data_IF_349048735813
#
_entry.id   IF_349048735813
#
_cell.length_a   1.000
_cell.length_b   1.000
_cell.length_c   1.000
_cell.angle_alpha   90.00
_cell.angle_beta   90.00
_cell.angle_gamma   90.00
#
_symmetry.space_group_name_H-M   'P 1'
#
loop_
_entity.id
_entity.type
_entity.pdbx_description
1 polymer ?
#
# COMPACT_ATOMS: atom_id res chain seq x y z
N UNK A 1 51.33 -20.37 26.08
CA UNK A 1 49.79 -21.47 25.55
C UNK A 1 48.87 -21.78 26.12
N UNK A 2 47.67 -20.86 26.13
CA UNK A 2 46.60 -21.30 26.36
C UNK A 2 45.56 -20.13 25.93
N UNK A 3 44.98 -20.01 24.18
CA UNK A 3 44.27 -19.94 23.96
C UNK A 3 43.65 -20.89 22.83
N UNK A 4 42.76 -21.71 23.22
CA UNK A 4 42.11 -22.85 22.58
C UNK A 4 40.80 -23.37 23.10
N UNK A 5 39.96 -23.23 23.81
CA UNK A 5 38.81 -23.13 24.44
C UNK A 5 37.48 -22.48 24.28
N UNK A 6 37.65 -21.39 23.71
CA UNK A 6 36.71 -20.26 23.21
C UNK A 6 35.70 -20.74 22.02
N UNK A 7 36.80 -21.46 21.29
CA UNK A 7 35.60 -21.28 19.71
C UNK A 7 34.94 -22.58 19.59
N UNK A 8 35.65 -23.33 20.51
CA UNK A 8 35.07 -25.05 20.65
C UNK A 8 33.05 -24.23 21.18
N UNK A 9 33.34 -23.81 22.21
CA UNK A 9 31.90 -23.51 23.09
C UNK A 9 30.86 -22.59 22.28
N UNK A 10 31.47 -22.03 20.93
CA UNK A 10 30.60 -21.10 20.09
C UNK A 10 30.12 -21.79 19.05
N UNK A 11 30.97 -22.73 18.76
CA UNK A 11 30.70 -23.45 17.39
C UNK A 11 29.43 -24.60 17.77
N UNK A 12 29.71 -25.25 19.17
CA UNK A 12 28.59 -26.15 19.78
C UNK A 12 27.15 -25.60 19.69
N UNK A 13 27.04 -24.18 20.48
CA UNK A 13 25.79 -23.82 20.38
C UNK A 13 24.92 -23.03 18.66
N UNK A 14 26.20 -22.91 17.83
CA UNK A 14 25.19 -22.53 16.62
C UNK A 14 25.18 -24.43 15.60
N UNK A 15 25.26 -25.41 15.97
CA UNK A 15 25.19 -26.72 15.48
C UNK A 15 23.76 -27.35 16.14
N UNK A 16 23.27 -26.67 17.85
CA UNK A 16 21.82 -26.99 17.84
C UNK A 16 21.97 -28.58 18.31
N UNK A 17 23.42 -29.40 18.47
CA UNK A 17 23.36 -30.40 18.92
C UNK A 17 23.32 -30.67 20.63
N UNK A 18 21.73 -30.28 20.95
CA UNK A 18 21.34 -30.73 22.46
C UNK A 18 20.75 -32.29 22.66
N UNK A 19 21.68 -33.47 23.40
CA UNK A 19 21.95 -34.27 23.59
C UNK A 19 20.63 -34.11 24.85
N UNK A 20 19.39 -34.68 24.45
CA UNK A 20 18.21 -34.63 25.04
C UNK A 20 17.38 -36.11 25.79
N UNK A 21 17.75 -36.94 26.77
CA UNK A 21 17.36 -38.04 27.46
C UNK A 21 15.74 -37.94 27.13
N UNK A 22 15.34 -39.13 26.51
CA UNK A 22 14.24 -39.43 25.96
C UNK A 22 13.26 -39.03 27.09
N UNK A 23 12.05 -38.29 27.09
CA UNK A 23 10.73 -38.59 27.48
C UNK A 23 9.92 -38.71 25.83
N UNK A 24 8.93 -39.42 25.87
CA UNK A 24 8.03 -39.69 24.76
C UNK A 24 6.97 -38.53 24.13
N UNK A 25 7.60 -37.23 23.96
CA UNK A 25 5.97 -36.06 23.41
C UNK A 25 6.35 -37.22 22.20
N UNK A 26 4.88 -37.29 21.83
CA UNK A 26 3.45 -37.20 20.82
C UNK A 26 3.95 -36.03 19.64
N UNK A 27 4.73 -36.15 18.98
CA UNK A 27 4.89 -35.20 17.75
C UNK A 27 3.88 -35.12 16.96
N UNK A 28 2.97 -33.85 17.48
CA UNK A 28 2.31 -32.96 16.05
C UNK A 28 2.70 -31.87 16.03
N UNK A 29 3.60 -31.80 14.81
CA UNK A 29 4.20 -30.51 14.53
C UNK A 29 3.10 -30.07 13.24
N UNK A 30 3.15 -28.96 13.16
CA UNK A 30 2.33 -28.55 12.32
C UNK A 30 2.38 -28.91 10.86
N UNK A 31 1.45 -29.44 10.21
CA UNK A 31 0.85 -29.18 8.72
C UNK A 31 1.82 -28.04 8.15
N UNK A 32 2.85 -28.19 7.37
CA UNK A 32 3.46 -27.33 6.22
C UNK A 32 2.71 -26.54 5.45
N UNK A 33 2.11 -25.73 5.37
CA UNK A 33 1.18 -24.63 4.16
C UNK A 33 2.22 -24.84 3.15
N UNK A 34 2.16 -25.48 2.44
CA UNK A 34 2.63 -25.88 1.09
C UNK A 34 2.84 -27.40 0.25
N UNK A 35 1.96 -28.03 1.41
CA UNK A 35 1.57 -29.75 0.06
C UNK A 35 0.53 -30.15 0.14
N UNK A 36 0.10 -29.77 -1.32
CA UNK A 36 -1.28 -30.02 -2.14
C UNK A 36 -1.11 -31.90 -1.71
N UNK A 37 -1.23 -32.19 -0.37
CA UNK A 37 -1.80 -33.85 -0.22
C UNK A 37 -3.58 -34.08 -0.72
N UNK A 38 -3.82 -34.46 -1.61
CA UNK A 38 -5.11 -35.00 -2.05
C UNK A 38 -6.06 -34.55 -0.60
N UNK A 39 -6.69 -34.33 0.26
CA UNK A 39 -7.51 -34.19 1.53
C UNK A 39 -8.83 -35.68 1.16
N UNK A 40 -9.15 -36.57 1.98
CA UNK A 40 -10.56 -37.20 1.59
C UNK A 40 -11.21 -35.95 1.52
N UNK A 41 -13.04 -36.79 0.75
CA UNK A 41 -13.73 -35.84 1.07
C UNK A 41 -14.46 -35.77 2.41
N UNK A 42 -13.88 -35.33 3.40
CA UNK A 42 -14.29 -35.00 4.84
C UNK A 42 -15.52 -34.56 4.91
N UNK A 43 -16.37 -35.15 5.90
CA UNK A 43 -17.94 -34.96 6.03
C UNK A 43 -17.64 -33.80 6.59
N UNK A 44 -18.77 -32.66 6.51
CA UNK A 44 -18.76 -31.55 7.77
C UNK A 44 -17.96 -31.96 9.31
N UNK A 45 -18.56 -33.20 9.88
CA UNK A 45 -18.17 -33.43 10.87
C UNK A 45 -16.56 -33.94 11.04
N UNK A 46 -15.84 -34.67 10.04
CA UNK A 46 -14.46 -34.33 10.31
C UNK A 46 -13.48 -33.36 10.16
N UNK A 47 -13.78 -32.87 9.49
CA UNK A 47 -13.36 -31.33 9.38
C UNK A 47 -13.23 -30.43 10.48
N UNK A 48 -14.43 -30.52 11.29
CA UNK A 48 -14.66 -29.92 12.42
C UNK A 48 -14.14 -30.40 13.72
N UNK A 49 -13.91 -31.91 13.44
CA UNK A 49 -13.21 -32.67 14.65
C UNK A 49 -11.34 -32.19 14.22
N UNK A 50 -11.45 -32.09 13.32
CA UNK A 50 -9.92 -31.89 12.32
C UNK A 50 -9.16 -30.51 13.14
N UNK A 51 -10.35 -29.59 13.08
CA UNK A 51 -9.87 -27.75 12.80
C UNK A 51 -10.00 -27.88 14.63
N UNK A 52 -11.04 -28.21 15.64
CA UNK A 52 -11.26 -28.03 16.73
C UNK A 52 -10.51 -28.45 17.77
N UNK A 53 -9.51 -29.04 17.76
CA UNK A 53 -8.09 -30.08 18.53
C UNK A 53 -7.10 -28.34 18.05
N UNK A 54 -6.68 -28.05 17.12
CA UNK A 54 -5.78 -27.29 16.86
C UNK A 54 -6.52 -25.77 17.40
N UNK A 55 -7.59 -25.12 16.87
CA UNK A 55 -8.10 -24.01 18.03
C UNK A 55 -8.01 -24.27 19.46
N UNK A 56 -7.83 -25.37 19.96
CA UNK A 56 -7.79 -25.82 21.64
C UNK A 56 -6.25 -25.72 21.74
N UNK A 57 -5.64 -26.17 21.09
CA UNK A 57 -3.97 -26.36 21.44
C UNK A 57 -3.79 -24.46 21.09
N UNK A 58 -4.27 -23.69 19.95
CA UNK A 58 -3.87 -22.36 20.11
C UNK A 58 -4.28 -21.52 21.41
N UNK A 59 -4.99 -22.10 22.03
CA UNK A 59 -5.76 -21.44 23.56
C UNK A 59 -5.16 -21.84 24.27
N UNK A 60 -4.64 -22.87 24.40
CA UNK A 60 -3.30 -23.98 26.04
C UNK A 60 -2.38 -22.88 25.27
N UNK A 61 -1.63 -22.46 24.24
CA UNK A 61 -0.56 -21.95 23.93
C UNK A 61 -0.41 -20.09 24.30
N UNK A 62 -1.81 -20.07 23.89
CA UNK A 62 -2.55 -18.61 24.51
C UNK A 62 -1.94 -18.38 26.01
N UNK A 63 -2.58 -19.28 26.98
CA UNK A 63 -2.65 -19.18 27.85
C UNK A 63 -1.80 -19.71 28.49
N UNK A 64 -0.67 -20.37 28.30
CA UNK A 64 0.92 -20.44 28.59
C UNK A 64 1.83 -19.00 28.19
N UNK A 65 1.09 -18.23 27.28
CA UNK A 65 2.01 -17.40 27.19
C UNK A 65 1.64 -16.28 28.29
N UNK A 66 2.21 -16.04 29.60
CA UNK A 66 1.80 -15.59 30.57
C UNK A 66 3.19 -14.75 30.92
N UNK A 67 2.74 -13.04 31.29
CA UNK A 67 3.65 -12.08 31.18
C UNK A 67 3.83 -10.94 30.46
N UNK A 68 4.81 -9.68 30.83
CA UNK A 68 4.19 -8.58 29.75
C UNK A 68 5.05 -8.76 28.48
N UNK A 69 6.48 -9.62 28.46
CA UNK A 69 6.85 -9.41 27.41
C UNK A 69 6.41 -10.25 26.21
N UNK A 70 5.58 -11.38 26.26
CA UNK A 70 4.89 -12.19 25.66
C UNK A 70 3.38 -11.72 24.90
N UNK A 71 3.21 -10.54 25.18
CA UNK A 71 2.00 -9.66 24.89
C UNK A 71 1.64 -9.74 22.98
N UNK A 72 2.73 -9.57 22.38
CA UNK A 72 2.51 -9.47 21.52
C UNK A 72 1.91 -10.84 20.68
N UNK A 73 2.89 -12.32 20.90
CA UNK A 73 2.72 -13.80 20.82
C UNK A 73 1.49 -14.44 21.39
N UNK A 74 1.31 -13.72 22.15
CA UNK A 74 -0.53 -14.25 22.69
C UNK A 74 -1.79 -13.43 22.15
N UNK A 75 -1.38 -12.37 21.22
CA UNK A 75 -2.09 -11.32 20.35
C UNK A 75 -1.93 -12.08 18.91
N UNK A 76 -1.05 -12.35 18.90
CA UNK A 76 -0.86 -13.34 17.20
C UNK A 76 -1.57 -14.76 17.22
N UNK A 77 -1.42 -15.17 18.35
CA UNK A 77 -2.06 -16.53 18.99
C UNK A 77 -3.64 -16.41 19.13
N UNK A 78 -4.34 -15.24 19.23
CA UNK A 78 -5.34 -14.86 18.86
C UNK A 78 -6.11 -14.40 17.87
N UNK A 79 -5.17 -13.85 17.10
CA UNK A 79 -5.52 -13.74 15.76
C UNK A 79 -5.60 -14.83 15.06
N UNK A 80 -4.73 -15.93 14.97
CA UNK A 80 -4.87 -17.18 14.42
C UNK A 80 -6.56 -17.99 15.16
N UNK A 81 -6.74 -17.74 16.03
CA UNK A 81 -7.51 -18.36 16.15
C UNK A 81 -8.83 -17.82 16.17
N UNK A 82 -9.35 -16.54 15.71
CA UNK A 82 -10.42 -15.79 15.36
C UNK A 82 -10.42 -15.78 13.42
N UNK A 83 -8.97 -16.05 12.92
CA UNK A 83 -9.03 -16.44 11.24
C UNK A 83 -9.37 -17.28 11.22
N UNK A 84 -8.90 -18.88 12.19
CA UNK A 84 -9.56 -20.38 11.81
C UNK A 84 -11.57 -20.43 11.93
N UNK A 85 -11.38 -19.66 12.83
CA UNK A 85 -13.21 -19.06 13.14
C UNK A 85 -14.23 -18.39 11.82
N UNK A 86 -13.21 -17.77 11.75
CA UNK A 86 -13.84 -16.76 10.34
C UNK A 86 -13.63 -17.33 8.95
N UNK A 87 -13.09 -18.74 8.89
CA UNK A 87 -12.77 -19.57 8.03
C UNK A 87 -14.52 -19.66 7.27
N UNK A 88 -14.91 -19.77 5.79
CA UNK A 88 -16.04 -19.64 5.36
C UNK A 88 -16.80 -21.19 5.24
N UNK A 89 -15.01 -22.45 4.96
CA UNK A 89 -15.53 -23.86 5.00
C UNK A 89 -15.40 -24.54 7.00
N UNK A 90 -14.62 -23.44 8.12
CA UNK A 90 -15.07 -23.92 9.35
C UNK A 90 -16.92 -23.68 9.84
N UNK A 91 -17.07 -22.62 9.33
CA UNK A 91 -18.44 -21.95 9.40
C UNK A 91 -19.23 -22.56 9.03
N UNK A 92 -19.22 -22.98 8.06
CA UNK A 92 -20.26 -23.89 7.00
C UNK A 92 -20.15 -25.36 7.76
N UNK A 93 -19.02 -25.86 8.31
CA UNK A 93 -18.62 -27.34 9.00
C UNK A 93 -19.69 -27.12 10.43
N UNK A 94 -19.48 -26.02 11.20
CA UNK A 94 -20.04 -26.29 12.66
C UNK A 94 -21.64 -26.03 12.08
N UNK A 95 -22.27 -24.99 11.05
CA UNK A 95 -23.18 -25.09 10.69
C UNK A 95 -23.83 -26.42 10.51
N UNK A 96 -23.39 -27.05 9.86
CA UNK A 96 -23.68 -28.38 9.10
C UNK A 96 -23.72 -29.36 10.31
N UNK A 97 -22.33 -29.46 11.25
CA UNK A 97 -22.79 -30.03 12.28
C UNK A 97 -23.72 -30.33 13.60
N UNK A 98 -24.92 -28.89 13.36
CA UNK A 98 -25.51 -28.62 14.34
C UNK A 98 -27.09 -28.78 13.22
N UNK A 99 -27.05 -29.64 12.40
CA UNK A 99 -28.24 -29.91 11.19
C UNK A 99 -28.77 -28.56 10.76
N UNK A 100 -27.69 -27.42 10.60
CA UNK A 100 -27.63 -26.08 9.44
C UNK A 100 -27.61 -26.39 8.31
N UNK A 101 -28.47 -25.79 7.24
CA UNK A 101 -27.93 -25.63 5.65
C UNK A 101 -26.43 -24.18 5.45
N UNK A 102 -25.59 -24.80 4.86
CA UNK A 102 -24.12 -24.25 4.51
C UNK A 102 -24.65 -23.18 4.36
N UNK A 103 -23.51 -21.70 4.80
CA UNK A 103 -24.03 -20.48 4.34
C UNK A 103 -23.24 -20.20 2.48
N UNK A 104 -21.93 -20.90 2.73
CA UNK A 104 -21.23 -20.74 1.74
C UNK A 104 -21.22 -21.86 0.78
N UNK A 105 -22.12 -22.71 1.14
CA UNK A 105 -21.98 -23.95 0.15
C UNK A 105 -21.04 -24.83 0.13
N UNK A 106 -20.02 -24.59 1.44
CA UNK A 106 -19.28 -26.02 1.73
C UNK A 106 -20.33 -27.11 1.89
N UNK A 107 -20.04 -28.30 2.02
CA UNK A 107 -20.59 -29.61 2.49
C UNK A 107 -21.97 -29.48 1.80
N UNK A 108 -22.70 -28.54 0.86
CA UNK A 108 -23.93 -28.89 0.53
C UNK A 108 -23.82 -30.19 -0.29
N UNK A 109 -24.76 -31.11 0.31
CA UNK A 109 -24.99 -32.26 -0.36
C UNK A 109 -25.96 -32.18 -1.83
N UNK A 110 -25.19 -32.68 -2.94
CA UNK A 110 -25.28 -32.62 -4.61
C UNK A 110 -27.58 -32.46 -4.61
N UNK A 111 -27.70 -33.02 -3.53
CA UNK A 111 -29.16 -33.11 -3.62
C UNK A 111 -30.02 -31.73 -3.18
N UNK A 112 -28.65 -30.74 -2.33
CA UNK A 112 -29.56 -29.61 -1.85
C UNK A 112 -29.18 -28.57 -2.12
N UNK A 113 -27.74 -28.42 -3.37
CA UNK A 113 -27.27 -27.62 -4.16
C UNK A 113 -28.16 -26.81 -5.30
N UNK A 114 -29.80 -28.03 -5.53
CA UNK A 114 -30.66 -27.58 -6.36
C UNK A 114 -31.38 -26.51 -5.48
N UNK A 115 -31.60 -26.12 -4.62
CA UNK A 115 -32.74 -25.34 -3.84
C UNK A 115 -31.66 -23.65 -3.29
N UNK A 116 -30.49 -23.71 -4.07
CA UNK A 116 -29.99 -22.38 -3.69
C UNK A 116 -30.48 -21.25 -5.25
N UNK A 117 -32.00 -20.83 -4.40
CA UNK A 117 -32.51 -19.53 -4.90
C UNK A 117 -31.41 -18.46 -5.13
N UNK A 118 -30.75 -17.78 -6.12
CA UNK A 118 -30.34 -16.53 -5.70
C UNK A 118 -30.72 -15.94 -6.03
N UNK A 119 -30.59 -14.70 -4.57
CA UNK A 119 -30.80 -13.83 -4.55
C UNK A 119 -30.35 -12.68 -5.60
N UNK A 120 -31.20 -12.26 -6.33
CA UNK A 120 -30.51 -11.55 -7.11
C UNK A 120 -30.46 -9.99 -7.13
N UNK A 121 -29.32 -9.71 -6.22
CA UNK A 121 -29.11 -8.35 -5.97
C UNK A 121 -27.58 -7.97 -5.09
N UNK A 122 -26.44 -8.56 -6.18
CA UNK A 122 -25.37 -8.35 -5.79
C UNK A 122 -24.11 -9.00 -6.97
N UNK A 123 -24.47 -8.35 -7.84
CA UNK A 123 -23.09 -8.58 -8.84
C UNK A 123 -22.92 -7.15 -10.35
N UNK A 124 -22.82 -6.00 -9.12
CA UNK A 124 -21.60 -5.10 -10.15
C UNK A 124 -20.81 -4.82 -9.09
N UNK A 125 -19.71 -5.69 -9.05
CA UNK A 125 -18.31 -4.52 -9.46
C UNK A 125 -17.35 -4.84 -9.48
N UNK A 126 -17.53 -5.17 -11.38
CA UNK A 126 -16.11 -4.61 -12.23
C UNK A 126 -15.95 -4.07 -12.97
N UNK A 127 -16.74 -3.01 -13.04
CA UNK A 127 -16.22 -2.00 -13.52
C UNK A 127 -15.83 -0.40 -12.93
N UNK A 128 -16.09 -0.65 -11.61
CA UNK A 128 -16.30 0.14 -10.73
C UNK A 128 -15.22 -0.30 -9.56
N UNK A 129 -14.37 -0.98 -9.96
CA UNK A 129 -12.86 -1.49 -9.43
C UNK A 129 -11.99 -1.06 -10.62
N UNK A 130 -12.30 -0.66 -11.82
CA UNK A 130 -11.72 -0.70 -12.91
C UNK A 130 -11.57 0.79 -13.16
N UNK A 131 -12.23 1.53 -12.47
CA UNK A 131 -12.45 3.12 -12.16
C UNK A 131 -11.47 3.49 -11.05
N UNK A 132 -11.59 3.06 -10.17
CA UNK A 132 -10.68 2.90 -8.52
C UNK A 132 -9.20 2.66 -9.52
N UNK A 133 -8.90 1.66 -9.85
CA UNK A 133 -7.56 1.55 -10.29
C UNK A 133 -7.16 2.46 -11.41
N UNK A 134 -7.88 2.88 -12.14
CA UNK A 134 -7.55 3.64 -13.18
C UNK A 134 -7.30 5.10 -12.50
N UNK A 135 -7.86 5.78 -11.75
CA UNK A 135 -7.59 6.94 -11.00
C UNK A 135 -6.44 6.73 -9.86
N UNK A 136 -6.37 5.44 -9.11
CA UNK A 136 -4.59 5.12 -9.10
C UNK A 136 -3.77 5.41 -9.24
N UNK A 137 -3.91 4.68 -10.80
CA UNK A 137 -2.70 5.20 -11.08
C UNK A 137 -2.85 6.43 -11.95
N UNK A 138 -4.00 6.99 -12.19
CA UNK A 138 -3.30 8.66 -12.48
C UNK A 138 -2.86 9.49 -11.49
N UNK A 139 -3.13 9.25 -10.48
CA UNK A 139 -2.72 9.72 -8.74
C UNK A 139 -1.53 9.56 -9.30
N UNK A 140 -0.56 8.39 -9.10
CA UNK A 140 0.63 7.78 -9.10
C UNK A 140 1.22 8.83 -10.30
N UNK A 141 0.76 8.68 -11.37
CA UNK A 141 1.72 9.35 -12.66
C UNK A 141 1.97 11.50 -12.30
N UNK A 142 1.11 11.59 -11.69
CA UNK A 142 1.07 12.99 -11.48
C UNK A 142 1.84 13.45 -10.20
N UNK A 143 2.25 12.13 -8.89
CA UNK A 143 3.75 12.41 -8.10
C UNK A 143 4.98 12.07 -8.65
N UNK A 144 5.00 11.56 -10.42
CA UNK A 144 6.47 11.37 -11.17
C UNK A 144 6.82 12.88 -11.09
N UNK A 145 8.23 13.19 -10.95
CA UNK A 145 8.88 14.74 -11.10
C UNK A 145 8.76 14.90 -12.63
N UNK A 146 8.53 16.32 -12.90
CA UNK A 146 8.14 16.71 -13.95
C UNK A 146 9.89 16.68 -14.93
N UNK A 147 9.74 15.40 -16.22
CA UNK A 147 10.75 15.01 -17.10
C UNK A 147 10.99 16.41 -17.53
N UNK A 148 12.04 16.50 -17.29
CA UNK A 148 13.10 17.63 -18.28
C UNK A 148 12.86 17.88 -19.79
N UNK A 149 12.05 18.84 -19.95
CA UNK A 149 11.75 19.36 -21.80
C UNK A 149 12.97 18.44 -22.50
N UNK A 150 12.98 17.38 -23.16
CA UNK A 150 13.93 16.84 -24.39
C UNK A 150 15.37 18.10 -25.14
N UNK A 151 14.41 19.10 -25.25
CA UNK A 151 14.90 19.88 -26.34
C UNK A 151 15.93 20.71 -25.41
N UNK A 152 16.03 21.28 -24.01
CA UNK A 152 16.79 21.48 -23.45
C UNK A 152 18.16 20.85 -23.35
N UNK A 153 17.76 19.37 -23.32
CA UNK A 153 19.16 18.91 -22.89
C UNK A 153 19.85 18.11 -24.52
N UNK A 154 19.15 18.49 -25.64
CA UNK A 154 19.65 18.78 -26.91
C UNK A 154 20.52 20.12 -27.31
N UNK A 155 19.51 21.41 -26.85
CA UNK A 155 20.02 22.51 -26.54
C UNK A 155 21.45 22.59 -25.99
N UNK A 156 21.68 21.98 -24.70
CA UNK A 156 22.96 21.71 -23.84
C UNK A 156 24.18 20.88 -24.75
N UNK A 157 23.85 20.36 -25.67
CA UNK A 157 24.95 19.53 -25.94
C UNK A 157 25.53 20.07 -27.77
N UNK A 158 24.32 20.77 -27.55
CA UNK A 158 24.63 21.37 -28.87
C UNK A 158 25.71 22.79 -29.12
N UNK A 159 25.26 23.63 -27.71
CA UNK A 159 26.13 24.38 -27.61
C UNK A 159 27.41 23.79 -27.16
N UNK A 160 28.03 23.03 -26.80
CA UNK A 160 29.44 22.29 -26.01
C UNK A 160 29.96 21.68 -27.63
N UNK A 161 29.15 21.70 -28.16
CA UNK A 161 29.69 21.20 -29.38
C UNK A 161 30.34 22.42 -30.30
N UNK A 162 29.65 23.39 -30.36
CA UNK A 162 29.73 25.08 -30.71
C UNK A 162 30.98 25.28 -29.75
N UNK A 163 31.42 25.14 -28.55
CA UNK A 163 32.64 26.14 -28.04
C UNK A 163 33.92 24.87 -28.26
N UNK A 164 33.43 23.72 -28.65
CA UNK A 164 34.91 22.91 -28.95
C UNK A 164 34.95 23.20 -30.55
N UNK A 165 34.25 23.65 -31.31
CA UNK A 165 34.58 23.77 -32.94
C UNK A 165 35.35 25.03 -33.16
N UNK A 166 35.16 26.34 -31.39
CA UNK A 166 35.42 27.90 -32.14
C UNK A 166 37.10 27.65 -30.99
N UNK A 167 37.40 26.89 -30.34
CA UNK A 167 38.63 26.70 -29.70
C UNK A 167 39.94 26.27 -30.72
N UNK A 168 39.45 25.34 -31.52
CA UNK A 168 40.30 24.18 -32.89
C UNK A 168 40.49 25.11 -33.93
N UNK A 169 40.58 26.13 -33.82
CA UNK A 169 40.62 27.14 -35.44
C UNK A 169 41.85 28.24 -35.18
N UNK A 170 42.43 27.99 -33.99
CA UNK A 170 43.59 29.26 -33.67
C UNK A 170 44.88 28.64 -33.74
N UNK A 171 45.50 28.93 -35.22
CA UNK A 171 46.62 28.94 -34.73
C UNK A 171 47.93 27.85 -35.06
N UNK A 172 48.19 26.91 -36.07
CA UNK A 172 48.52 26.20 -37.06
C UNK A 172 50.18 26.95 -37.30
N UNK A 173 50.65 27.03 -36.14
CA UNK A 173 52.26 27.82 -36.60
C UNK A 173 52.94 26.82 -35.84
N UNK A 174 54.02 26.07 -36.91
CA UNK A 174 54.97 24.88 -37.32
C UNK A 174 55.61 24.81 -36.19
N UNK A 175 55.57 24.39 -35.07
CA UNK A 175 56.71 24.02 -34.14
C UNK A 175 56.59 22.24 -34.06
N UNK A 176 57.20 21.84 -34.09
CA UNK A 176 56.68 20.15 -33.35
C UNK A 176 57.37 20.07 -32.02
N UNK A 177 56.32 20.30 -31.23
CA UNK A 177 56.00 19.29 -29.75
C UNK A 177 55.59 18.23 -29.79
N UNK A 178 55.83 17.33 -28.93
CA UNK A 178 54.76 16.33 -29.17
C UNK A 178 53.58 16.51 -28.80
N UNK A 179 52.25 16.03 -28.99
CA UNK A 179 50.59 16.04 -28.82
C UNK A 179 50.78 15.91 -26.99
N UNK A 180 50.71 16.75 -26.21
CA UNK A 180 50.15 17.28 -25.18
C UNK A 180 49.54 15.54 -24.72
N UNK A 181 50.15 14.83 -23.55
CA UNK A 181 49.74 13.37 -23.35
C UNK A 181 48.39 13.42 -22.54
N UNK A 182 48.37 14.50 -21.62
CA UNK A 182 46.97 14.74 -20.82
C UNK A 182 46.00 14.87 -21.92
N UNK A 183 46.20 15.49 -22.64
CA UNK A 183 44.87 15.51 -23.97
C UNK A 183 44.13 14.87 -24.25
N UNK A 184 45.31 13.45 -24.79
CA UNK A 184 45.12 12.05 -25.23
C UNK A 184 44.31 11.83 -24.27
N UNK A 185 44.83 11.39 -23.11
CA UNK A 185 44.03 10.87 -21.64
C UNK A 185 42.74 11.62 -21.92
N UNK A 186 42.47 12.66 -21.80
CA UNK A 186 41.19 12.88 -21.29
C UNK A 186 40.15 12.63 -22.34
N UNK A 187 40.62 12.85 -24.36
CA UNK A 187 39.67 12.23 -24.74
C UNK A 187 39.58 10.98 -24.71
N UNK A 188 40.29 9.90 -24.50
CA UNK A 188 39.80 8.39 -24.18
C UNK A 188 39.09 8.12 -22.95
N UNK A 189 39.54 8.87 -22.20
CA UNK A 189 38.44 9.02 -21.28
C UNK A 189 36.62 9.22 -21.27
N UNK A 190 36.64 10.44 -22.37
CA UNK A 190 35.46 10.64 -22.44
C UNK A 190 34.62 9.97 -24.06
N UNK A 191 35.48 9.13 -24.94
CA UNK A 191 35.03 8.20 -25.41
C UNK A 191 34.89 6.69 -24.68
N UNK A 192 35.44 6.75 -23.74
CA UNK A 192 35.15 5.25 -23.04
C UNK A 192 33.82 5.58 -22.25
N UNK A 193 33.32 6.95 -22.00
CA UNK A 193 32.34 7.38 -21.11
C UNK A 193 30.77 7.00 -22.07
N UNK A 194 31.23 7.97 -23.40
CA UNK A 194 30.26 7.83 -24.53
C UNK A 194 29.97 6.42 -24.62
N UNK A 195 30.61 5.07 -24.95
CA UNK A 195 30.61 3.71 -25.20
C UNK A 195 30.17 3.44 -24.06
N UNK A 196 30.41 3.28 -23.06
CA UNK A 196 29.90 2.76 -21.86
C UNK A 196 28.01 3.59 -21.88
N UNK A 197 27.73 4.73 -22.07
CA UNK A 197 26.64 5.13 -22.59
C UNK A 197 25.69 4.60 -23.36
N UNK A 198 26.48 4.54 -24.69
CA UNK A 198 25.75 3.60 -26.02
C UNK A 198 25.18 2.30 -25.62
N UNK A 199 26.20 1.77 -24.63
CA UNK A 199 25.45 0.10 -24.07
C UNK A 199 24.41 0.29 -23.26
N UNK A 200 24.78 1.24 -22.47
CA UNK A 200 23.61 1.42 -21.45
C UNK A 200 22.20 1.57 -22.00
N UNK A 201 22.17 2.74 -23.20
CA UNK A 201 21.22 3.29 -23.83
C UNK A 201 20.54 2.04 -24.69
N UNK A 202 21.82 0.83 -25.35
CA UNK A 202 20.98 -0.30 -25.93
C UNK A 202 20.92 -1.72 -24.77
N UNK A 203 21.05 -1.38 -24.05
CA UNK A 203 20.50 -2.80 -23.02
C UNK A 203 18.98 -2.28 -22.46
N UNK A 204 19.22 -0.87 -22.17
CA UNK A 204 17.76 -0.20 -21.92
C UNK A 204 16.36 -0.33 -22.81
N UNK A 205 17.17 -0.05 -24.43
CA UNK A 205 16.11 -0.36 -25.67
C UNK A 205 15.97 -2.17 -25.49
N UNK A 206 16.61 -2.93 -25.59
CA UNK A 206 16.64 -4.28 -25.79
C UNK A 206 15.53 -4.85 -24.11
N UNK A 207 15.40 -4.41 -22.80
CA UNK A 207 14.63 -4.74 -21.88
C UNK A 207 13.52 -4.19 -22.41
N UNK A 208 13.26 -3.14 -22.80
CA UNK A 208 12.02 -2.74 -23.81
C UNK A 208 11.39 -3.61 -24.38
N UNK A 209 12.18 -3.44 -25.38
CA UNK A 209 11.63 -4.31 -26.32
C UNK A 209 11.19 -5.71 -25.78
N UNK A 210 12.12 -6.41 -24.82
CA UNK A 210 11.95 -7.98 -24.03
C UNK A 210 10.15 -7.95 -23.27
N UNK A 211 10.20 -6.33 -22.67
CA UNK A 211 8.90 -6.66 -21.61
C UNK A 211 7.60 -6.25 -22.72
N UNK A 212 7.70 -5.75 -23.63
CA UNK A 212 6.44 -5.64 -24.81
C UNK A 212 5.84 -7.23 -25.66
N UNK A 213 7.27 -7.68 -25.60
CA UNK A 213 7.34 -9.36 -26.40
C UNK A 213 6.56 -10.20 -25.00
N UNK A 214 6.97 -10.36 -23.61
CA UNK A 214 6.63 -10.51 -22.54
C UNK A 214 5.11 -10.60 -22.38
N UNK A 215 4.48 -8.86 -22.89
CA UNK A 215 3.45 -9.02 -22.55
C UNK A 215 1.95 -9.55 -23.85
N UNK A 216 3.24 -9.72 -25.13
CA UNK A 216 2.47 -9.95 -26.04
C UNK A 216 1.76 -11.39 -26.31
N UNK A 217 2.76 -12.21 -25.39
CA UNK A 217 2.89 -13.59 -25.12
C UNK A 217 2.01 -13.62 -24.25
N UNK A 218 1.82 -12.99 -22.83
CA UNK A 218 0.88 -13.16 -21.71
C UNK A 218 -0.52 -13.08 -22.48
N UNK A 219 -0.63 -12.55 -23.68
CA UNK A 219 -2.33 -11.67 -23.64
C UNK A 219 -2.24 -13.39 -24.52
N UNK A 220 -1.58 -13.58 -25.53
CA UNK A 220 -1.37 -15.19 -26.79
C UNK A 220 -2.14 -16.27 -25.94
N UNK A 221 -1.54 -15.96 -24.28
CA UNK A 221 -1.69 -17.39 -23.65
C UNK A 221 -3.06 -17.26 -22.91
N UNK A 222 -3.63 -16.32 -22.68
CA UNK A 222 -4.93 -16.08 -22.33
C UNK A 222 -6.03 -15.86 -23.62
N UNK A 223 -5.67 -15.61 -24.82
CA UNK A 223 -7.08 -15.39 -25.66
C UNK A 223 -6.93 -17.27 -26.41
N UNK A 224 -5.70 -18.15 -25.99
CA UNK A 224 -5.46 -19.38 -26.78
C UNK A 224 -6.14 -20.33 -25.83
N UNK A 225 -6.09 -19.81 -24.01
CA UNK A 225 -6.96 -20.92 -23.29
C UNK A 225 -8.58 -20.06 -23.09
N UNK A 226 -8.96 -19.36 -23.52
CA UNK A 226 -10.20 -18.93 -24.04
C UNK A 226 -10.55 -19.32 -24.98
N UNK A 227 -10.32 -19.56 -26.03
CA UNK A 227 -10.70 -20.07 -27.17
C UNK A 227 -10.68 -21.68 -27.34
N UNK A 228 -9.64 -22.20 -26.21
CA UNK A 228 -9.79 -23.43 -26.60
C UNK A 228 -10.74 -24.26 -25.33
N UNK A 229 -11.17 -23.32 -24.54
CA UNK A 229 -12.72 -23.45 -23.68
C UNK A 229 -13.77 -23.27 -24.49
N UNK A 230 -13.93 -21.99 -25.60
CA UNK A 230 -15.11 -22.08 -25.82
C UNK A 230 -15.30 -23.08 -27.24
N UNK A 231 -13.96 -22.48 -27.75
CA UNK A 231 -14.71 -23.65 -29.52
C UNK A 231 -14.50 -25.59 -29.45
N UNK A 232 -13.90 -25.56 -28.51
CA UNK A 232 -13.30 -26.74 -28.39
C UNK A 232 -13.88 -27.68 -27.13
N UNK A 233 -14.47 -27.06 -25.55
CA UNK A 233 -14.97 -27.51 -24.74
C UNK A 233 -13.71 -28.21 -24.30
N UNK A 234 -12.69 -27.57 -23.95
CA UNK A 234 -11.12 -28.08 -23.25
C UNK A 234 -11.86 -27.82 -21.85
N UNK A 235 -11.45 -29.09 -20.70
CA UNK A 235 -11.51 -28.74 -19.41
C UNK A 235 -10.26 -28.21 -18.75
N UNK A 236 -10.05 -28.01 -17.59
CA UNK A 236 -8.73 -27.51 -17.17
C UNK A 236 -8.00 -28.62 -16.73
N UNK A 237 -8.08 -30.03 -17.46
CA UNK A 237 -7.59 -30.76 -17.18
C UNK A 237 -6.50 -30.62 -18.63
N UNK A 238 -7.62 -31.18 -19.92
CA UNK A 238 -7.03 -30.80 -21.11
C UNK A 238 -6.17 -29.76 -21.55
N UNK A 239 -6.27 -28.15 -21.07
CA UNK A 239 -5.42 -27.62 -21.28
C UNK A 239 -4.25 -27.64 -20.70
N UNK A 240 -4.05 -28.35 -19.93
CA UNK A 240 -2.56 -29.23 -18.94
C UNK A 240 -1.65 -29.79 -20.23
N UNK A 241 -2.36 -30.90 -20.84
CA UNK A 241 -2.38 -31.62 -21.57
C UNK A 241 -1.37 -30.89 -23.21
N UNK A 242 -2.75 -29.80 -23.40
CA UNK A 242 -2.01 -29.26 -24.67
C UNK A 242 -0.95 -28.31 -24.40
N UNK A 243 -0.25 -28.94 -25.67
CA UNK A 243 1.19 -28.80 -26.20
C UNK A 243 1.48 -27.36 -26.36
N UNK A 244 1.07 -26.65 -26.85
CA UNK A 244 1.31 -25.56 -27.74
C UNK A 244 0.71 -24.45 -26.82
N UNK A 245 0.17 -24.48 -25.93
CA UNK A 245 -0.34 -23.82 -24.49
C UNK A 245 1.03 -24.19 -23.31
N UNK A 246 1.57 -24.95 -23.69
CA UNK A 246 2.90 -25.73 -23.16
C UNK A 246 3.95 -24.86 -23.38
N UNK A 247 4.29 -24.78 -24.24
CA UNK A 247 5.46 -24.20 -25.47
C UNK A 247 5.26 -22.78 -25.19
N UNK A 248 4.09 -22.14 -25.22
CA UNK A 248 3.78 -20.48 -24.83
C UNK A 248 4.68 -20.25 -23.46
N UNK A 249 3.63 -20.86 -22.56
CA UNK A 249 4.06 -21.01 -21.24
C UNK A 249 5.71 -20.62 -20.80
N UNK A 250 6.33 -22.09 -21.28
CA UNK A 250 7.75 -22.15 -21.38
C UNK A 250 8.75 -20.93 -22.41
N UNK A 251 8.06 -20.15 -22.89
CA UNK A 251 8.63 -19.28 -23.85
C UNK A 251 8.28 -17.64 -22.89
N UNK A 252 7.06 -17.71 -21.98
CA UNK A 252 6.56 -16.76 -21.38
C UNK A 252 7.98 -16.54 -19.81
N UNK A 253 8.33 -17.98 -19.65
CA UNK A 253 9.18 -18.41 -18.30
C UNK A 253 10.33 -18.10 -18.91
N UNK A 254 11.13 -18.64 -20.09
CA UNK A 254 12.32 -17.83 -20.19
C UNK A 254 12.57 -16.50 -20.34
N UNK A 255 11.61 -15.61 -20.94
CA UNK A 255 11.37 -14.18 -21.22
C UNK A 255 12.10 -13.91 -19.91
N UNK A 256 10.92 -14.05 -18.86
CA UNK A 256 10.92 -13.25 -17.85
C UNK A 256 12.22 -13.60 -17.09
N UNK A 257 12.80 -14.83 -17.17
CA UNK A 257 14.08 -15.18 -16.50
C UNK A 257 15.39 -14.28 -17.51
N UNK A 258 15.64 -14.00 -18.49
CA UNK A 258 15.92 -13.02 -18.79
C UNK A 258 16.41 -11.75 -18.20
N UNK A 259 14.72 -11.31 -18.17
CA UNK A 259 14.38 -9.96 -17.73
C UNK A 259 14.79 -9.75 -15.99
N UNK A 260 14.64 -10.85 -15.72
CA UNK A 260 14.16 -10.69 -13.99
C UNK A 260 16.05 -11.67 -13.74
N UNK A 261 16.93 -11.54 -14.41
CA UNK A 261 18.12 -12.46 -14.43
C UNK A 261 19.08 -10.64 -14.63
N UNK A 262 18.98 -10.22 -12.93
CA UNK A 262 19.29 -9.07 -12.64
C UNK A 262 21.43 -8.78 -13.65
N UNK A 263 21.29 -8.39 -13.96
CA UNK A 263 22.84 -8.40 -14.59
C UNK A 263 23.96 -7.99 -13.36
N UNK A 264 24.65 -9.28 -14.06
CA UNK A 264 25.54 -9.10 -12.86
C UNK A 264 26.64 -7.47 -12.84
N UNK A 265 25.56 -6.76 -11.84
CA UNK A 265 26.47 -5.28 -11.79
C UNK A 265 27.90 -5.37 -11.19
N UNK A 266 29.29 -4.66 -12.27
CA UNK A 266 30.32 -5.07 -11.91
C UNK A 266 30.27 -3.98 -10.05
N UNK A 267 30.95 -4.94 -9.55
CA UNK A 267 31.26 -4.34 -7.96
C UNK A 267 31.97 -3.15 -7.87
N UNK A 268 31.23 -2.24 -7.99
CA UNK A 268 31.72 -0.49 -7.95
C UNK A 268 30.86 0.42 -7.74
N UNK A 269 29.43 0.26 -8.69
CA UNK A 269 28.60 1.60 -9.21
C UNK A 269 27.20 1.47 -8.18
N UNK A 270 27.36 0.28 -7.51
CA UNK A 270 25.60 0.27 -6.86
C UNK A 270 25.23 0.94 -5.27
N UNK A 271 25.98 1.71 -4.91
CA UNK A 271 25.35 2.62 -3.88
C UNK A 271 24.00 3.50 -4.13
N UNK A 272 24.57 4.35 -5.14
CA UNK A 272 23.49 5.14 -5.62
C UNK A 272 21.75 4.58 -5.70
N UNK A 273 22.29 3.42 -6.65
CA UNK A 273 21.07 2.09 -7.15
C UNK A 273 20.33 1.81 -5.66
N UNK A 274 21.10 1.24 -5.08
CA UNK A 274 20.88 0.60 -4.13
C UNK A 274 19.89 1.39 -2.69
N UNK A 275 20.50 2.76 -2.59
CA UNK A 275 19.51 3.63 -2.07
C UNK A 275 18.52 4.34 -2.01
N UNK A 276 18.55 4.32 -3.68
CA UNK A 276 16.93 4.53 -4.35
C UNK A 276 16.31 3.43 -4.31
N UNK A 277 16.49 1.99 -4.57
CA UNK A 277 15.60 0.78 -4.28
C UNK A 277 15.56 0.67 -3.05
N UNK A 278 16.09 1.37 -1.61
CA UNK A 278 15.92 1.72 -0.30
C UNK A 278 14.62 2.49 0.24
N UNK A 279 14.78 3.08 -1.13
CA UNK A 279 13.69 4.49 -0.82
C UNK A 279 12.15 4.13 -1.49
N UNK A 280 12.64 3.65 -2.41
CA UNK A 280 11.64 2.86 -3.08
C UNK A 280 10.50 2.02 -2.12
N UNK A 281 11.25 0.72 -1.44
CA UNK A 281 10.96 -0.25 -0.77
C UNK A 281 10.47 0.63 0.44
N UNK A 282 10.90 1.83 0.78
CA UNK A 282 10.19 2.54 2.28
C UNK A 282 9.26 2.48 1.94
N UNK A 283 8.44 4.02 0.50
CA UNK A 283 7.61 3.88 -0.24
C UNK A 283 6.89 3.16 -0.52
N UNK A 284 6.79 1.74 -0.72
CA UNK A 284 6.15 0.93 -1.01
C UNK A 284 5.16 0.12 0.05
N UNK A 285 6.37 0.00 1.81
CA UNK A 285 5.89 -0.07 2.56
C UNK A 285 4.73 0.47 3.20
N UNK A 286 4.97 1.90 3.26
CA UNK A 286 3.74 3.38 3.66
C UNK A 286 3.14 2.96 2.89
N UNK A 287 3.04 2.91 1.59
CA UNK A 287 1.64 2.63 0.52
C UNK A 287 1.04 1.62 1.05
N UNK A 288 1.32 0.47 1.50
CA UNK A 288 0.68 -0.52 2.15
C UNK A 288 -0.34 -0.49 3.55
N UNK A 289 1.15 0.07 4.33
CA UNK A 289 0.44 0.30 5.65
C UNK A 289 -0.94 1.63 5.62
N UNK A 290 -0.76 2.07 4.21
CA UNK A 290 -2.22 3.41 4.52
C UNK A 290 -2.97 2.34 3.59
N UNK A 291 -3.11 1.45 2.96
CA UNK A 291 -4.10 0.99 2.39
C UNK A 291 -4.30 0.11 3.41
N UNK A 292 -3.93 -0.63 4.33
CA UNK A 292 -4.23 -1.60 5.32
C UNK A 292 -5.24 -0.61 6.40
N UNK A 293 -4.51 0.76 6.51
CA UNK A 293 -5.54 1.55 7.97
C UNK A 293 -6.87 1.75 7.13
N UNK A 294 -6.69 2.34 5.72
CA UNK A 294 -7.94 2.37 4.39
C UNK A 294 -8.70 1.26 4.88
N UNK A 295 -8.51 0.08 4.76
CA UNK A 295 -9.35 -0.81 4.64
C UNK A 295 -9.95 -1.41 6.21
N UNK A 296 -8.89 -1.06 7.07
CA UNK A 296 -9.49 -1.16 8.47
C UNK A 296 -10.48 -0.18 8.95
N UNK A 297 -10.17 1.34 8.16
CA UNK A 297 -11.26 2.29 8.41
C UNK A 297 -12.68 1.98 8.09
N UNK A 298 -12.22 1.42 6.67
CA UNK A 298 -13.66 1.14 5.99
C UNK A 298 -14.22 -0.23 6.14
N UNK A 299 -14.22 -1.09 7.31
CA UNK A 299 -14.15 -2.15 7.63
C UNK A 299 -15.47 -1.81 8.85
N UNK A 300 -16.42 -2.23 8.15
CA UNK A 300 -17.51 -2.17 9.25
C UNK A 300 -18.73 -1.56 8.40
N UNK A 301 -18.39 -0.08 8.11
CA UNK A 301 -19.23 0.96 6.81
C UNK A 301 -20.27 -0.16 6.23
N UNK A 302 -21.33 0.78 5.93
CA UNK A 302 -22.53 0.15 4.83
C UNK A 302 -21.73 0.50 3.44
N UNK A 303 -22.36 0.11 1.91
CA UNK A 303 -21.53 0.38 0.97
C UNK A 303 -21.68 2.30 1.05
N UNK A 304 -22.45 2.80 1.15
CA UNK A 304 -22.75 4.06 0.83
C UNK A 304 -22.12 4.81 1.66
N UNK A 305 -21.63 4.63 3.15
CA UNK A 305 -20.77 5.47 4.03
C UNK A 305 -19.75 5.11 3.36
N UNK A 306 -19.22 4.18 3.54
CA UNK A 306 -17.54 3.79 2.76
C UNK A 306 -17.63 4.70 1.28
N UNK A 307 -18.06 5.11 0.34
CA UNK A 307 -18.53 5.75 -0.49
C UNK A 307 -18.71 6.62 -0.28
N UNK A 308 -19.26 7.66 0.94
CA UNK A 308 -19.18 8.84 1.48
C UNK A 308 -17.51 9.40 1.73
N UNK A 309 -17.15 8.23 2.63
CA UNK A 309 -15.87 8.21 3.18
C UNK A 309 -15.14 8.81 2.10
N UNK A 310 -14.81 7.89 1.33
CA UNK A 310 -13.91 7.84 0.18
C UNK A 310 -14.01 9.26 -0.38
N UNK A 311 -15.34 9.74 -0.87
CA UNK A 311 -15.37 11.15 -0.93
C UNK A 311 -14.93 12.17 -0.31
N UNK A 312 -15.33 12.38 0.46
CA UNK A 312 -14.67 13.03 1.82
C UNK A 312 -13.01 13.21 1.76
N UNK A 313 -12.34 12.14 1.61
CA UNK A 313 -11.24 11.93 2.02
C UNK A 313 -10.68 12.30 0.27
N UNK A 314 -11.06 12.61 -0.62
CA UNK A 314 -10.55 13.18 -2.13
C UNK A 314 -10.95 14.42 -1.82
N UNK A 315 -12.03 15.00 -1.47
CA UNK A 315 -12.24 16.06 -1.54
C UNK A 315 -11.58 17.35 -0.94
N UNK A 316 -11.52 16.88 0.38
CA UNK A 316 -10.37 17.19 1.44
C UNK A 316 -8.71 17.35 0.48
N UNK A 317 -8.38 15.96 0.32
CA UNK A 317 -6.82 16.57 -0.15
C UNK A 317 -6.86 16.90 -1.54
N UNK A 318 -7.88 17.45 -2.08
CA UNK A 318 -7.85 18.48 -3.44
C UNK A 318 -8.05 19.98 -3.13
N UNK A 319 -8.82 20.19 -1.74
CA UNK A 319 -9.29 21.59 -0.81
C UNK A 319 -7.54 21.75 -0.55
N UNK A 320 -6.73 21.26 -0.10
CA UNK A 320 -5.71 20.88 0.71
C UNK A 320 -4.44 21.33 -0.07
N UNK A 321 -4.88 20.97 -1.50
CA UNK A 321 -3.46 20.95 -2.78
C UNK A 321 -4.15 22.67 -3.18
N UNK A 322 -5.27 23.09 -3.12
CA UNK A 322 -5.63 24.22 -3.61
C UNK A 322 -4.88 25.22 -2.89
N UNK A 323 -5.27 24.79 -1.45
CA UNK A 323 -4.96 25.53 -0.33
C UNK A 323 -2.97 26.23 -0.48
N UNK A 324 -2.41 24.86 -0.71
CA UNK A 324 -1.43 25.06 -0.63
C UNK A 324 -0.55 25.31 -2.28
N UNK A 325 -1.53 25.80 -2.86
CA UNK A 325 -1.14 26.43 -4.24
C UNK A 325 -1.41 27.65 -3.95
N UNK A 326 -2.34 28.23 -3.29
CA UNK A 326 -2.52 29.35 -2.46
C UNK A 326 -1.15 29.99 -1.52
N UNK A 327 -0.25 28.80 -1.12
CA UNK A 327 0.91 29.49 -0.42
C UNK A 327 0.59 29.03 1.16
N UNK A 328 -0.86 28.42 1.35
CA UNK A 328 -1.00 28.27 2.73
C UNK A 328 -0.44 27.81 3.39
N UNK A 329 0.28 27.77 5.08
CA UNK A 329 0.71 26.59 5.59
C UNK A 329 -0.04 25.25 5.98
N UNK A 330 0.28 24.04 5.90
CA UNK A 330 -0.60 23.39 6.58
C UNK A 330 -1.52 22.94 7.53
N UNK A 331 -1.12 23.94 8.76
CA UNK A 331 -1.72 23.63 9.90
C UNK A 331 -2.94 25.08 9.93
N UNK A 332 -2.87 25.89 8.66
CA UNK A 332 -3.70 26.76 8.06
C UNK A 332 -5.17 26.34 7.25
N UNK A 333 -4.63 24.90 6.00
CA UNK A 333 -5.25 24.53 5.84
C UNK A 333 -6.52 23.50 6.60
N UNK A 334 -5.68 23.12 7.61
CA UNK A 334 -6.87 22.56 8.14
C UNK A 334 -8.15 23.12 8.77
N UNK A 335 -7.62 24.56 9.12
CA UNK A 335 -8.42 25.12 10.01
C UNK A 335 -9.66 26.36 8.67
N UNK A 336 -9.42 25.60 7.57
CA UNK A 336 -10.40 26.42 6.38
C UNK A 336 -11.70 25.81 6.77
N UNK A 337 -12.61 26.69 6.27
CA UNK A 337 -14.05 26.09 7.28
C UNK A 337 -14.30 24.75 6.28
N UNK A 338 -14.06 24.72 4.70
CA UNK A 338 -14.82 23.84 3.79
C UNK A 338 -13.65 22.08 4.01
N UNK A 339 -12.56 22.14 4.33
CA UNK A 339 -11.42 21.57 5.20
C UNK A 339 -12.04 20.68 6.30
N UNK A 340 -12.55 21.98 7.19
CA UNK A 340 -13.04 21.55 8.41
C UNK A 340 -14.14 21.03 8.81
N UNK A 341 -15.34 21.12 7.98
CA UNK A 341 -16.48 20.84 7.79
C UNK A 341 -16.17 19.59 7.02
N UNK A 342 -15.59 18.93 5.97
CA UNK A 342 -15.54 17.19 5.10
C UNK A 342 -14.63 16.65 6.68
N UNK A 343 -13.97 17.28 7.02
CA UNK A 343 -13.30 16.46 8.15
C UNK A 343 -14.27 15.83 9.36
N UNK A 344 -14.89 16.85 9.73
CA UNK A 344 -15.89 16.67 10.74
C UNK A 344 -16.85 15.54 10.73
N UNK A 345 -16.98 15.68 9.17
CA UNK A 345 -18.16 14.68 8.59
C UNK A 345 -17.91 13.53 8.36
N UNK A 346 -16.36 13.49 7.86
CA UNK A 346 -15.36 11.74 8.17
C UNK A 346 -15.53 11.18 8.76
N UNK A 347 -15.49 12.29 10.43
CA UNK A 347 -14.99 11.47 11.49
C UNK A 347 -16.06 11.07 12.10
N UNK A 348 -17.39 11.74 11.63
CA UNK A 348 -19.23 10.76 12.29
C UNK A 348 -19.21 9.97 11.68
N UNK A 349 -18.46 9.68 9.95
CA UNK A 349 -18.70 8.41 9.51
C UNK A 349 -18.28 7.48 9.66
N UNK A 350 -16.90 7.66 10.39
CA UNK A 350 -15.48 6.66 10.92
C UNK A 350 -16.11 6.34 12.37
N UNK A 351 -16.80 7.35 13.10
CA UNK A 351 -17.24 7.03 14.85
C UNK A 351 -18.92 5.98 14.76
N UNK A 352 -19.50 5.71 13.49
CA UNK A 352 -20.62 4.60 13.57
C UNK A 352 -19.93 3.37 13.45
N UNK A 353 -18.56 3.36 12.32
CA UNK A 353 -18.07 2.02 12.70
C UNK A 353 -17.37 1.54 13.76
N UNK A 354 -17.01 2.48 14.65
CA UNK A 354 -16.51 1.42 16.00
C UNK A 354 -16.51 2.27 16.94
N UNK A 355 -17.89 1.28 17.55
CA UNK A 355 -18.30 1.19 18.99
C UNK A 355 -17.49 1.07 20.02
N UNK A 356 -16.20 1.00 19.68
CA UNK A 356 -15.21 0.76 20.80
C UNK A 356 -14.88 1.33 21.42
N UNK A 357 -15.09 1.48 23.02
CA UNK A 357 -15.16 2.55 24.03
C UNK A 357 -13.80 3.46 24.32
N UNK A 358 -12.60 2.72 23.82
CA UNK A 358 -11.66 3.01 23.62
C UNK A 358 -11.24 4.42 23.15
N UNK A 359 -11.66 4.67 21.64
CA UNK A 359 -11.62 5.30 20.52
C UNK A 359 -12.52 6.44 20.91
N UNK A 360 -13.96 6.12 21.28
CA UNK A 360 -14.66 6.70 21.59
C UNK A 360 -14.65 8.16 22.89
N UNK A 361 -13.35 7.38 23.59
CA UNK A 361 -12.92 8.42 24.98
C UNK A 361 -12.52 9.39 24.74
N UNK A 362 -11.24 9.32 23.79
CA UNK A 362 -9.92 9.70 23.24
C UNK A 362 -10.81 10.63 22.02
N UNK A 363 -11.38 10.53 21.51
CA UNK A 363 -12.65 11.20 20.55
C UNK A 363 -13.29 12.54 21.66
N UNK A 364 -14.35 11.57 22.44
CA UNK A 364 -14.56 12.43 23.28
C UNK A 364 -14.14 13.59 23.94
N UNK A 365 -12.78 13.69 24.06
CA UNK A 365 -11.57 14.57 24.59
C UNK A 365 -11.62 15.60 23.92
N UNK A 366 -10.99 15.32 22.32
CA UNK A 366 -11.40 16.04 21.12
C UNK A 366 -12.33 17.19 21.53
N UNK A 367 -13.42 16.63 21.25
CA UNK A 367 -14.40 17.39 20.80
C UNK A 367 -14.94 18.00 22.32
N UNK A 368 -14.28 17.63 23.31
CA UNK A 368 -14.10 18.60 24.20
C UNK A 368 -13.27 19.27 24.87
N UNK A 369 -12.27 19.36 24.26
CA UNK A 369 -11.24 20.76 23.75
C UNK A 369 -11.64 21.58 22.56
N UNK A 370 -12.34 20.83 21.50
CA UNK A 370 -13.40 22.03 20.63
C UNK A 370 -14.42 22.91 21.05
N UNK A 371 -15.19 22.16 22.32
CA UNK A 371 -16.25 22.73 22.84
C UNK A 371 -15.26 23.97 23.57
N UNK A 372 -14.21 23.83 24.32
CA UNK A 372 -14.06 24.56 24.82
C UNK A 372 -13.00 25.89 24.34
N UNK A 373 -12.60 25.26 22.89
CA UNK A 373 -12.65 26.33 22.09
C UNK A 373 -13.38 27.27 21.75
N UNK A 374 -14.95 27.06 21.70
CA UNK A 374 -15.97 27.70 21.02
C UNK A 374 -16.20 28.63 22.39
N UNK A 375 -16.24 28.26 23.66
CA UNK A 375 -16.11 29.11 24.74
C UNK A 375 -15.61 30.04 25.06
N UNK A 376 -14.30 29.85 24.75
CA UNK A 376 -13.97 30.73 24.72
C UNK A 376 -13.41 31.57 23.27
N UNK A 377 -13.38 31.83 22.17
CA UNK A 377 -13.88 32.39 21.13
C UNK A 377 -15.18 33.53 21.44
N UNK A 378 -16.26 32.83 22.56
CA UNK A 378 -17.82 33.17 22.34
C UNK A 378 -17.31 34.26 23.58
N UNK A 379 -16.24 33.96 24.77
CA UNK A 379 -15.93 35.15 25.67
C UNK A 379 -15.45 36.11 25.29
N UNK A 380 -14.27 35.64 24.17
CA UNK A 380 -13.50 36.88 23.77
C UNK A 380 -13.96 37.66 22.74
N UNK A 381 -15.13 37.51 22.04
CA UNK A 381 -16.17 38.17 20.86
C UNK A 381 -17.20 38.81 22.18
N UNK A 382 -17.36 38.60 23.65
CA UNK A 382 -18.02 39.45 24.24
C UNK A 382 -17.46 40.38 24.64
N UNK A 383 -16.04 40.36 25.03
CA UNK A 383 -14.87 41.39 25.79
C UNK A 383 -14.48 42.01 25.25
N UNK A 384 -14.40 42.16 23.75
CA UNK A 384 -14.43 42.84 22.35
C UNK A 384 -15.24 43.96 22.26
N UNK A 385 -16.55 42.98 22.46
CA UNK A 385 -17.80 43.83 22.09
C UNK A 385 -17.89 44.69 23.15
N UNK A 386 -17.45 44.75 24.68
CA UNK A 386 -18.00 45.24 25.26
C UNK A 386 -16.69 46.47 25.68
N UNK A 387 -15.48 45.87 25.35
CA UNK A 387 -14.08 47.18 24.82
C UNK A 387 -14.70 48.10 24.05
N UNK A 388 -15.33 47.72 23.11
CA UNK A 388 -15.27 49.27 21.98
C UNK A 388 -16.58 49.75 22.58
N UNK A 389 -17.69 49.69 23.68
CA UNK A 389 -18.75 49.84 23.95
C UNK A 389 -18.33 51.13 25.26
N UNK A 390 -16.83 50.67 26.17
CA UNK A 390 -16.66 51.21 26.92
C UNK A 390 -15.43 52.35 26.81
N UNK A 391 -14.37 52.23 25.95
CA UNK A 391 -13.10 52.70 26.03
C UNK A 391 -13.14 53.38 24.41
N UNK A 392 -14.30 53.28 23.62
CA UNK A 392 -13.90 53.86 22.17
C UNK A 392 -15.56 54.57 21.89
N UNK A 393 -16.24 54.62 22.80
CA UNK A 393 -17.54 55.09 22.37
C UNK A 393 -18.66 54.18 21.36
N UNK A 394 -18.59 53.47 21.23
CA UNK A 394 -18.71 52.81 19.69
C UNK A 394 -20.42 52.86 20.14
N UNK A 395 -21.13 53.34 19.03
CA UNK A 395 -22.45 53.08 19.47
C UNK A 395 -22.93 51.44 18.53
N UNK A 396 -24.03 51.05 19.27
CA UNK A 396 -24.35 49.49 19.10
C UNK A 396 -24.23 49.39 17.21
N UNK A 397 -24.37 50.23 16.56
CA UNK A 397 -24.62 50.27 15.28
C UNK A 397 -22.98 49.90 14.65
N UNK A 398 -21.84 50.86 15.48
CA UNK A 398 -20.61 50.92 14.47
C UNK A 398 -20.26 49.43 15.30
N UNK A 399 -20.11 48.89 16.43
CA UNK A 399 -19.77 47.49 16.75
C UNK A 399 -20.38 46.60 16.07
N UNK A 400 -21.11 46.58 15.16
CA UNK A 400 -21.78 45.34 14.26
C UNK A 400 -21.36 45.34 12.76
N UNK A 401 -20.56 46.52 12.72
CA UNK A 401 -19.90 47.13 11.42
C UNK A 401 -18.27 46.59 11.21
N UNK A 402 -17.99 46.67 12.71
CA UNK A 402 -16.56 46.12 12.89
C UNK A 402 -16.39 45.26 12.44
N UNK A 403 -14.76 45.35 11.78
CA UNK A 403 -14.43 43.67 10.89
C UNK A 403 -13.93 43.06 11.50
N UNK A 404 -13.28 43.22 13.14
CA UNK A 404 -12.86 41.99 13.77
C UNK A 404 -14.14 41.31 14.64
N UNK A 405 -15.07 41.74 14.45
CA UNK A 405 -16.54 40.85 15.29
C UNK A 405 -17.11 40.83 14.42
N UNK A 406 -16.76 40.83 13.35
CA UNK A 406 -17.81 40.28 11.54
C UNK A 406 -17.38 38.41 11.39
N UNK A 407 -15.94 38.93 11.63
CA UNK A 407 -14.78 37.51 11.33
C UNK A 407 -15.15 36.79 12.24
N UNK A 408 -15.42 37.27 13.99
CA UNK A 408 -15.26 36.15 15.05
C UNK A 408 -16.85 35.81 15.06
N UNK A 409 -18.14 36.76 14.69
CA UNK A 409 -19.22 36.02 14.40
C UNK A 409 -19.41 35.08 13.21
N UNK A 410 -19.07 34.78 12.07
CA UNK A 410 -19.23 34.28 10.96
C UNK A 410 -18.05 32.84 11.73
N UNK A 411 -17.21 33.20 12.39
CA UNK A 411 -16.51 31.72 13.12
C UNK A 411 -17.21 31.00 13.61
N UNK A 412 -18.20 31.98 15.00
CA UNK A 412 -18.98 31.16 15.54
C UNK A 412 -20.21 30.76 14.74
N UNK A 413 -20.26 31.31 14.10
CA UNK A 413 -21.75 30.69 13.65
C UNK A 413 -21.35 29.64 12.35
N UNK A 414 -20.25 29.28 12.35
CA UNK A 414 -19.79 28.39 11.34
C UNK A 414 -19.65 27.01 12.68
N UNK A 415 -19.03 27.52 13.84
CA UNK A 415 -18.88 26.21 15.00
C UNK A 415 -20.21 25.42 15.62
N UNK A 416 -21.01 26.81 15.58
CA UNK A 416 -22.32 26.64 16.08
C UNK A 416 -23.36 25.74 15.45
N UNK A 417 -23.08 26.05 13.64
CA UNK A 417 -23.69 24.89 13.18
C UNK A 417 -23.60 23.41 12.77
N UNK A 418 -22.26 23.44 13.41
CA UNK A 418 -21.43 21.92 13.83
C UNK A 418 -22.02 21.42 14.82
N UNK A 419 -22.04 22.18 16.05
CA UNK A 419 -22.11 21.41 17.10
C UNK A 419 -23.92 21.54 17.54
N UNK A 420 -25.04 22.23 16.73
CA UNK A 420 -26.39 22.60 17.05
C UNK A 420 -26.98 21.36 15.61
N UNK A 421 -26.07 20.96 14.97
CA UNK A 421 -27.01 20.40 13.55
C UNK A 421 -27.27 18.37 14.21
N UNK A 422 -27.89 18.62 15.41
CA UNK A 422 -28.47 17.28 16.07
C UNK A 422 -29.84 16.60 15.79
#
# INVERSE_FOLDING_TARGET
MRCGRGLLRYLKQLLGIGSRAAQPVLAFGPPVVGMAAARPEESAAEYKAFVDPWVENLKQMQEQLIGKDHQKERSEKGKEIADLHAEPRYIDACRVAKGQPPVHGHFASEAESTNFVENPGSSVPSEEAARMAAETESALKELEPPQPPEDLASLIIQRQWRQLKKGSSASIGSSGKAPDVDAVCFWQRRVAKLEAKITADRMEATASENIDELESIAIELVNYRAQLKHDCGYRNKDLKEDAELSDLERRLDRLAAVILAEPALPEGEGEGVRAAAGQLRQREHHLVERLAQHREETAGLSPSEAREAGQLVAEIADLKAELRADGLAEHEQDREERVMMKSIRLREIRMKVHHDKKHVKQENKELGADRQQFERLTKELEALKQELREEHGFSHKDVKQDSDILELEERLSVMQKMFGGA
#
